data_IF_681097528674
#
_entry.id   IF_681097528674
#
_cell.length_a   1.000
_cell.length_b   1.000
_cell.length_c   1.000
_cell.angle_alpha   90.00
_cell.angle_beta   90.00
_cell.angle_gamma   90.00
#
_symmetry.space_group_name_H-M   'P 1'
#
loop_
_entity.id
_entity.type
_entity.pdbx_description
1 polymer ?
#
# COMPACT_ATOMS: atom_id res chain seq x y z
N UNK A 1 21.60 4.71 5.19
CA UNK A 1 20.75 4.09 5.22
C UNK A 1 19.91 4.55 3.71
N UNK A 2 20.17 3.49 2.73
CA UNK A 2 20.04 3.24 1.57
C UNK A 2 18.56 2.85 1.27
N UNK A 3 17.93 4.12 1.24
CA UNK A 3 16.33 3.86 1.06
C UNK A 3 15.86 3.14 -0.54
N UNK A 4 15.64 2.20 -0.43
CA UNK A 4 15.16 1.16 -1.42
C UNK A 4 14.49 1.98 -1.95
N UNK A 5 14.16 2.43 -3.11
CA UNK A 5 13.58 2.42 -4.35
C UNK A 5 12.61 1.57 -5.20
N UNK A 6 11.67 1.04 -4.64
CA UNK A 6 10.76 0.36 -5.60
C UNK A 6 10.51 0.65 -7.18
N UNK A 7 11.12 -0.08 -7.60
CA UNK A 7 10.81 0.03 -9.38
C UNK A 7 9.05 0.69 -9.63
N UNK A 8 9.31 1.73 -10.08
CA UNK A 8 7.36 1.84 -10.64
C UNK A 8 7.19 1.89 -11.84
N UNK A 9 6.19 0.92 -12.23
CA UNK A 9 5.66 0.19 -13.75
C UNK A 9 4.49 0.25 -13.63
N UNK A 10 3.65 0.58 -14.99
CA UNK A 10 2.34 0.74 -15.45
C UNK A 10 1.45 1.38 -14.32
N UNK A 11 0.47 0.53 -13.48
CA UNK A 11 -0.29 0.81 -12.49
C UNK A 11 0.48 1.39 -11.29
N UNK A 12 1.71 0.56 -11.10
CA UNK A 12 2.07 0.80 -9.68
C UNK A 12 2.39 2.28 -9.43
N UNK A 13 2.54 3.03 -8.20
CA UNK A 13 2.32 4.06 -7.62
C UNK A 13 3.30 4.13 -6.37
N UNK A 14 3.48 5.50 -5.83
CA UNK A 14 4.06 5.71 -4.42
C UNK A 14 3.43 6.77 -3.70
N UNK A 15 2.61 6.75 -2.65
CA UNK A 15 2.16 7.22 -1.98
C UNK A 15 3.34 8.77 -1.46
N UNK A 16 2.89 9.94 -2.15
CA UNK A 16 3.75 11.31 -1.68
C UNK A 16 4.11 11.81 -0.18
N UNK A 17 3.13 10.97 0.36
CA UNK A 17 2.90 11.69 1.79
C UNK A 17 3.29 10.48 3.03
N UNK A 18 3.33 9.39 3.03
CA UNK A 18 3.69 8.36 3.72
C UNK A 18 4.79 7.24 2.75
N UNK A 19 5.09 7.52 1.67
CA UNK A 19 6.29 7.20 0.68
C UNK A 19 5.64 5.48 0.48
N UNK A 20 5.25 4.64 1.30
CA UNK A 20 4.03 3.94 1.29
C UNK A 20 4.55 3.53 -0.77
N UNK A 21 4.43 2.12 -1.57
CA UNK A 21 4.30 1.44 -2.35
C UNK A 21 3.18 0.95 -2.67
N UNK A 22 2.16 0.89 -3.54
CA UNK A 22 0.88 0.26 -3.68
C UNK A 22 1.03 -0.17 -5.42
N UNK A 23 0.33 -1.47 -5.66
CA UNK A 23 0.19 -2.34 -6.94
C UNK A 23 -0.20 -1.37 -7.61
N UNK A 24 -1.41 -0.83 -7.68
CA UNK A 24 -2.41 -0.06 -8.69
C UNK A 24 -2.88 0.99 -7.97
N UNK A 25 -3.55 2.03 -8.60
CA UNK A 25 -4.36 3.00 -8.31
C UNK A 25 -5.34 2.78 -7.65
N UNK A 26 -6.58 1.22 -7.61
CA UNK A 26 -7.02 0.90 -6.57
C UNK A 26 -6.56 0.93 -5.52
N UNK A 27 -5.66 0.19 -5.13
CA UNK A 27 -4.80 0.24 -4.07
C UNK A 27 -4.50 1.31 -3.04
N UNK A 28 -4.15 2.30 -3.29
CA UNK A 28 -3.53 3.88 -3.35
C UNK A 28 -5.00 4.36 -2.76
N UNK A 29 -5.76 4.27 -3.41
CA UNK A 29 -7.22 5.02 -3.34
C UNK A 29 -7.41 4.43 -2.09
N UNK A 30 -7.89 2.81 -1.68
CA UNK A 30 -8.78 2.29 -0.55
C UNK A 30 -7.47 2.84 0.35
N UNK A 31 -6.45 3.03 0.13
CA UNK A 31 -5.62 3.38 1.16
C UNK A 31 -5.66 4.67 1.77
N UNK A 32 -6.50 6.23 1.25
CA UNK A 32 -6.83 7.36 1.51
C UNK A 32 -8.04 6.64 1.89
N UNK A 33 -8.52 7.69 3.45
CA UNK A 33 -9.39 7.87 3.92
C UNK A 33 -10.09 8.92 4.41
N UNK A 34 -11.16 9.56 4.69
CA UNK A 34 -11.40 10.94 4.77
C UNK A 34 -12.15 11.62 3.71
N UNK A 35 -13.02 12.97 3.90
CA UNK A 35 -13.53 13.26 3.20
C UNK A 35 -12.73 14.45 2.03
N UNK A 36 -13.33 15.44 1.54
CA UNK A 36 -11.60 16.58 1.05
C UNK A 36 -11.41 17.25 1.97
N UNK A 37 -11.81 17.58 3.14
CA UNK A 37 -11.08 18.71 4.08
C UNK A 37 -9.71 17.87 5.39
N UNK A 38 -10.07 16.11 5.74
CA UNK A 38 -9.93 15.74 6.76
C UNK A 38 -9.12 14.32 5.75
N UNK A 39 -8.51 14.75 4.45
CA UNK A 39 -8.07 12.93 3.55
C UNK A 39 -6.74 13.11 4.14
N UNK A 40 -6.69 11.98 4.88
CA UNK A 40 -5.18 11.05 5.72
C UNK A 40 -5.55 9.63 4.80
N UNK A 41 -3.77 9.14 5.05
CA UNK A 41 -3.23 7.89 5.07
C UNK A 41 -3.83 6.81 5.95
N UNK A 42 -4.36 5.77 5.37
CA UNK A 42 -4.19 4.93 6.50
C UNK A 42 -2.45 4.25 6.66
N UNK A 43 -2.80 4.35 8.22
CA UNK A 43 -1.70 3.36 8.63
C UNK A 43 -1.28 1.52 7.80
N UNK A 44 -0.15 1.44 8.84
CA UNK A 44 0.22 0.00 8.46
C UNK A 44 -0.81 -1.14 9.09
N UNK A 45 -1.62 -0.77 10.28
CA UNK A 45 -2.59 -1.65 10.80
C UNK A 45 -3.78 -1.42 10.63
N UNK A 46 -4.15 -0.07 10.00
CA UNK A 46 -5.07 0.24 9.51
C UNK A 46 -5.59 -0.58 8.23
N UNK A 47 -4.59 -0.53 7.24
CA UNK A 47 -4.36 -1.14 5.94
C UNK A 47 -4.65 -2.79 6.42
N UNK A 48 -4.19 -3.69 6.98
CA UNK A 48 -3.83 -4.88 7.45
C UNK A 48 -5.18 -5.21 7.92
N UNK A 49 -6.21 -4.65 8.57
CA UNK A 49 -7.68 -4.48 9.01
C UNK A 49 -8.21 -4.14 8.24
N UNK A 50 -7.92 -3.58 7.07
CA UNK A 50 -8.99 -3.25 6.31
C UNK A 50 -8.68 -4.92 4.95
N UNK A 51 -8.03 -6.31 5.38
CA UNK A 51 -7.75 -7.10 4.69
C UNK A 51 -6.48 -6.17 3.14
N UNK A 52 -6.10 -5.44 3.40
CA UNK A 52 -5.16 -4.68 2.37
C UNK A 52 -3.17 -5.30 3.07
N UNK A 53 -2.79 -6.09 2.17
CA UNK A 53 -1.18 -6.45 2.52
C UNK A 53 -0.03 -6.29 1.53
N UNK A 54 0.81 -6.44 1.65
CA UNK A 54 2.17 -6.06 0.74
C UNK A 54 2.74 -7.49 -0.17
N UNK A 55 2.18 -7.74 -1.37
CA UNK A 55 2.85 -8.67 -2.18
C UNK A 55 4.15 -9.01 -2.24
N UNK A 56 4.94 -9.93 -2.88
CA UNK A 56 6.22 -10.56 -3.00
C UNK A 56 7.35 -9.46 -3.40
N UNK A 57 6.62 -8.65 -4.52
CA UNK A 57 7.21 -7.67 -5.26
C UNK A 57 7.46 -6.17 -4.02
N UNK A 58 6.68 -5.91 -2.88
CA UNK A 58 6.87 -4.90 -1.77
C UNK A 58 5.57 -3.85 -1.68
N UNK A 59 4.91 -4.10 -2.84
CA UNK A 59 4.01 -3.44 -3.12
C UNK A 59 2.51 -3.84 -1.83
N UNK A 60 1.94 -2.92 -1.46
CA UNK A 60 0.81 -2.69 -1.09
C UNK A 60 -0.55 -3.03 -2.07
N UNK A 61 -1.67 -4.13 -1.84
CA UNK A 61 -2.64 -5.28 -2.62
C UNK A 61 -3.73 -4.60 -1.96
N UNK A 62 -5.04 -4.04 -2.29
CA UNK A 62 -6.61 -4.28 -1.84
C UNK A 62 -6.91 -5.62 -1.22
N UNK A 63 -6.63 -6.90 -1.80
CA UNK A 63 -7.15 -7.98 -1.92
C UNK A 63 -6.24 -8.97 -2.04
N UNK A 64 -5.62 -9.47 -1.35
CA UNK A 64 -4.02 -10.40 -1.74
C UNK A 64 -4.91 -11.86 -2.55
N UNK A 65 -4.35 -12.01 -3.68
CA UNK A 65 -4.59 -13.78 -3.99
C UNK A 65 -4.08 -14.61 -2.80
N UNK A 66 -4.73 -15.84 -2.90
CA UNK A 66 -3.89 -16.62 -1.89
C UNK A 66 -2.54 -17.14 -2.61
N UNK A 67 -1.49 -16.99 -1.88
CA UNK A 67 -0.13 -17.23 -1.71
C UNK A 67 0.64 -16.23 -2.48
N UNK A 68 0.17 -14.92 -2.09
CA UNK A 68 1.05 -13.64 -2.65
C UNK A 68 0.65 -12.83 -1.36
N UNK A 69 0.68 -12.74 -0.84
CA UNK A 69 0.51 -11.74 0.65
C UNK A 69 1.64 -12.21 0.83
N UNK A 70 2.85 -11.21 1.65
CA UNK A 70 4.02 -11.49 3.03
C UNK A 70 3.14 -11.20 4.00
N UNK A 71 3.12 -11.91 4.90
CA UNK A 71 2.97 -11.28 6.59
C UNK A 71 3.47 -10.39 7.10
N UNK A 72 3.72 -9.58 7.41
CA UNK A 72 4.40 -8.17 8.23
C UNK A 72 5.00 -8.55 9.15
N UNK A 73 6.11 -8.34 9.09
CA UNK A 73 6.94 -8.60 10.24
C UNK A 73 6.20 -8.06 11.43
N UNK A 74 6.30 -8.73 12.51
CA UNK A 74 6.07 -7.83 13.92
C UNK A 74 7.33 -7.13 14.14
#
# INVERSE_FOLDING_TARGET
>A
MTHMKLHLTGDRNQCPTCRLYFNSTSAFDKHRVGTWDDRRCLTVPEMEALGMAINKAGFWVGRPRSGNAIPSRT
#
